data_IF_207333867634
#
_entry.id   IF_207333867634
#
_cell.length_a   1.000
_cell.length_b   1.000
_cell.length_c   1.000
_cell.angle_alpha   90.00
_cell.angle_beta   90.00
_cell.angle_gamma   90.00
#
_symmetry.space_group_name_H-M   'P 1'
#
loop_
_entity.id
_entity.type
_entity.pdbx_description
1 polymer ?
#
# COMPACT_ATOMS: atom_id res chain seq x y z
N UNK A 1 47.23 8.64 -6.26
CA UNK A 1 46.36 7.65 -6.03
C UNK A 1 45.73 7.45 -4.94
N UNK A 2 44.43 8.34 -5.27
CA UNK A 2 43.54 8.53 -4.32
C UNK A 2 42.57 7.52 -4.20
N UNK A 3 41.78 7.16 -2.89
CA UNK A 3 41.05 5.69 -3.10
C UNK A 3 39.05 6.35 -3.39
N UNK A 4 38.87 5.08 -4.44
CA UNK A 4 37.25 5.31 -5.11
C UNK A 4 36.55 4.78 -3.90
N UNK A 5 36.34 5.53 -3.51
CA UNK A 5 34.44 5.34 -2.37
C UNK A 5 33.67 4.30 -3.75
N UNK A 6 33.21 3.41 -3.74
CA UNK A 6 32.37 2.89 -4.58
C UNK A 6 31.00 3.25 -3.46
N UNK A 7 30.77 4.27 -4.40
CA UNK A 7 29.18 5.00 -4.12
C UNK A 7 28.54 3.93 -4.05
N UNK A 8 27.39 3.63 -3.25
CA UNK A 8 26.63 2.83 -3.11
C UNK A 8 25.52 3.06 -4.15
N UNK A 9 25.02 2.13 -5.27
CA UNK A 9 24.21 2.73 -6.09
C UNK A 9 22.69 2.93 -5.12
N UNK A 10 22.35 4.13 -4.85
CA UNK A 10 20.86 4.62 -4.83
C UNK A 10 20.34 4.46 -5.81
N UNK A 11 19.42 3.75 -6.12
CA UNK A 11 18.07 3.77 -6.82
C UNK A 11 17.79 4.92 -6.44
N UNK A 12 17.70 5.78 -7.46
CA UNK A 12 16.54 6.74 -6.74
C UNK A 12 15.16 6.81 -6.48
N UNK A 13 14.81 6.73 -5.19
CA UNK A 13 13.62 6.76 -4.97
C UNK A 13 12.72 7.38 -5.68
N UNK A 14 11.67 7.16 -6.55
CA UNK A 14 10.85 8.15 -7.40
C UNK A 14 9.95 8.42 -6.51
N UNK A 15 9.82 9.85 -5.99
CA UNK A 15 8.92 10.36 -4.93
C UNK A 15 7.51 10.41 -5.65
N UNK A 16 6.79 9.85 -5.14
CA UNK A 16 5.16 9.88 -4.76
C UNK A 16 5.13 11.32 -5.28
N UNK A 17 3.65 11.32 -6.27
CA UNK A 17 3.40 12.56 -6.53
C UNK A 17 2.91 13.33 -5.57
N UNK A 18 2.31 12.95 -3.96
CA UNK A 18 1.97 13.57 -2.84
C UNK A 18 3.25 13.81 -2.06
N UNK A 19 4.26 13.48 -2.28
CA UNK A 19 5.63 14.05 -1.78
C UNK A 19 5.91 14.83 -2.41
N UNK A 20 5.98 15.10 -3.70
CA UNK A 20 5.83 16.13 -4.62
C UNK A 20 5.57 16.93 -4.00
N UNK A 21 4.04 17.16 -4.23
CA UNK A 21 3.07 18.11 -3.73
C UNK A 21 3.39 19.12 -2.33
N UNK A 22 3.62 17.80 -1.37
CA UNK A 22 4.95 18.34 0.00
C UNK A 22 5.80 19.26 -0.24
N UNK A 23 6.55 18.76 -0.48
CA UNK A 23 8.11 19.63 -1.19
C UNK A 23 7.78 21.09 -2.15
N UNK A 24 6.74 20.95 -3.02
CA UNK A 24 6.45 22.51 -3.32
C UNK A 24 5.80 23.26 -2.73
N UNK A 25 4.59 22.69 -1.88
CA UNK A 25 4.01 23.65 -1.03
C UNK A 25 5.15 23.88 0.04
N UNK A 26 5.91 23.08 0.75
CA UNK A 26 7.07 23.71 1.51
C UNK A 26 8.10 24.79 1.12
N UNK A 27 8.73 24.12 -0.18
CA UNK A 27 9.85 25.02 -1.01
C UNK A 27 8.85 26.90 -1.10
N UNK A 28 7.59 26.96 -1.13
CA UNK A 28 6.62 27.94 -1.48
C UNK A 28 6.83 28.43 0.11
N UNK A 29 6.10 28.32 0.41
CA UNK A 29 6.31 28.76 2.02
C UNK A 29 7.41 29.09 2.59
N UNK A 30 8.72 28.14 2.52
CA UNK A 30 10.46 28.55 2.56
C UNK A 30 10.51 30.31 1.77
N UNK A 31 10.27 30.29 1.01
CA UNK A 31 10.02 31.41 -0.28
C UNK A 31 9.57 32.41 0.66
N UNK A 32 7.86 32.56 0.47
CA UNK A 32 7.75 33.69 0.46
C UNK A 32 7.21 33.89 2.28
N UNK A 33 7.15 32.74 3.54
CA UNK A 33 7.15 33.07 4.35
C UNK A 33 5.34 33.74 5.21
N UNK A 34 4.58 33.54 4.13
CA UNK A 34 3.52 33.79 4.52
C UNK A 34 2.72 32.74 5.00
N UNK A 35 1.38 33.58 6.21
CA UNK A 35 0.50 32.49 6.41
C UNK A 35 -0.14 32.26 5.54
N UNK A 36 -0.73 32.10 4.44
CA UNK A 36 -1.36 31.20 3.99
C UNK A 36 -0.51 30.27 2.98
N UNK A 37 0.82 30.06 2.68
CA UNK A 37 1.43 29.52 2.15
C UNK A 37 2.17 28.14 3.44
N UNK A 38 2.10 28.48 4.50
CA UNK A 38 2.00 27.99 5.88
C UNK A 38 0.79 26.91 6.29
N UNK A 39 -0.59 28.29 5.87
CA UNK A 39 -1.43 26.91 5.83
C UNK A 39 -1.81 25.79 4.97
N UNK A 40 -1.47 26.24 3.90
CA UNK A 40 -1.61 25.36 2.47
C UNK A 40 -0.44 24.12 2.75
N UNK A 41 0.86 24.44 3.42
CA UNK A 41 1.72 23.69 3.90
C UNK A 41 0.72 22.29 4.84
N UNK A 42 0.44 23.15 6.05
CA UNK A 42 -0.34 22.08 7.20
C UNK A 42 -1.49 21.63 6.53
N UNK A 43 -1.97 21.94 5.89
CA UNK A 43 -3.52 21.28 4.78
C UNK A 43 -2.54 19.73 4.33
N UNK A 44 -1.84 19.94 3.42
CA UNK A 44 -1.07 19.04 2.37
C UNK A 44 -0.75 17.97 3.83
N UNK A 45 0.30 18.44 4.09
CA UNK A 45 0.92 17.65 5.60
C UNK A 45 -0.56 16.60 6.36
N UNK A 46 -1.45 17.30 6.85
CA UNK A 46 -2.27 16.87 7.90
C UNK A 46 -3.29 15.98 6.77
N UNK A 47 -3.51 16.23 5.59
CA UNK A 47 -4.00 15.23 5.00
C UNK A 47 -3.30 13.85 4.88
N UNK A 48 -1.76 13.40 4.34
CA UNK A 48 -1.40 12.67 3.97
C UNK A 48 -1.05 12.26 5.60
N UNK A 49 -0.59 12.70 6.49
CA UNK A 49 -0.89 12.02 7.83
C UNK A 49 -2.06 11.13 8.27
N UNK A 50 -2.82 11.70 7.76
CA UNK A 50 -4.46 11.10 8.58
C UNK A 50 -5.04 9.89 7.59
N UNK A 51 -3.84 10.15 6.05
CA UNK A 51 -4.06 9.18 5.04
C UNK A 51 -3.46 7.78 5.57
N UNK A 52 -2.06 8.20 6.29
CA UNK A 52 -1.31 6.91 6.63
C UNK A 52 -1.72 6.55 7.71
N UNK A 53 -2.18 7.54 8.61
CA UNK A 53 -3.00 6.60 9.89
C UNK A 53 -4.38 5.80 9.65
N UNK A 54 -5.42 6.40 8.77
CA UNK A 54 -6.50 5.32 8.25
C UNK A 54 -5.59 4.08 7.55
N UNK A 55 -5.16 4.30 6.96
CA UNK A 55 -4.54 3.13 6.35
C UNK A 55 -3.83 1.78 7.33
N UNK A 56 -3.02 2.74 8.24
CA UNK A 56 -1.85 1.93 9.53
C UNK A 56 -3.09 1.23 10.18
N UNK A 57 -4.27 2.42 10.75
CA UNK A 57 -5.66 1.84 11.49
C UNK A 57 -6.05 0.50 10.88
N UNK A 58 -6.58 0.87 9.67
CA UNK A 58 -8.00 -0.01 8.52
C UNK A 58 -7.09 -1.05 8.09
N UNK A 59 -6.30 -1.18 8.48
CA UNK A 59 -5.34 -2.75 7.67
C UNK A 59 -5.49 -2.70 6.27
N UNK A 60 -5.85 -1.68 5.38
CA UNK A 60 -6.28 -1.51 4.14
C UNK A 60 -5.20 -2.46 3.19
N UNK A 61 -3.88 -2.27 3.13
CA UNK A 61 -3.29 -3.28 2.90
C UNK A 61 -3.06 -4.62 2.70
N UNK A 62 -3.37 -4.74 4.22
CA UNK A 62 -3.11 -6.44 4.23
C UNK A 62 -4.79 -7.15 4.22
N UNK A 63 -5.71 -6.59 3.82
CA UNK A 63 -6.90 -7.11 3.26
C UNK A 63 -7.14 -6.88 1.75
N UNK A 64 -6.14 -6.24 0.83
CA UNK A 64 -5.64 -5.81 -0.72
C UNK A 64 -4.66 -7.05 -0.52
N UNK A 65 -3.96 -7.11 0.04
CA UNK A 65 -2.83 -8.02 -0.16
C UNK A 65 -3.41 -9.81 -0.02
N UNK A 66 -4.90 -10.04 1.10
CA UNK A 66 -5.05 -11.35 0.94
C UNK A 66 -6.46 -11.27 -0.59
N UNK A 67 -6.63 -10.19 -0.50
CA UNK A 67 -7.97 -10.67 -2.04
C UNK A 67 -6.64 -10.54 -2.88
N UNK A 68 -5.73 -10.44 -3.17
CA UNK A 68 -4.72 -10.55 -4.45
C UNK A 68 -4.37 -12.31 -4.53
N UNK A 69 -3.68 -12.51 -2.86
CA UNK A 69 -3.64 -14.04 -2.41
C UNK A 69 -4.63 -14.76 -2.68
N UNK A 70 -5.74 -14.45 -2.79
CA UNK A 70 -7.53 -15.38 -2.98
C UNK A 70 -7.00 -15.38 -4.31
N UNK A 71 -7.48 -14.17 -5.63
CA UNK A 71 -7.51 -14.38 -6.90
C UNK A 71 -6.36 -15.11 -7.35
N UNK A 72 -5.08 -15.10 -6.68
CA UNK A 72 -3.76 -15.39 -7.71
C UNK A 72 -3.88 -16.88 -7.50
N UNK A 73 -4.42 -17.31 -6.42
CA UNK A 73 -4.65 -18.81 -5.42
C UNK A 73 -5.77 -19.55 -6.48
N UNK A 74 -6.37 -19.07 -6.75
CA UNK A 74 -8.02 -19.22 -8.20
C UNK A 74 -7.25 -19.52 -9.31
N UNK A 75 -6.28 -18.67 -9.76
CA UNK A 75 -5.71 -18.37 -10.96
C UNK A 75 -4.33 -19.27 -11.35
N UNK A 76 -4.03 -19.92 -10.15
CA UNK A 76 -2.98 -21.19 -10.47
C UNK A 76 -3.26 -22.23 -10.60
N UNK A 77 -4.66 -22.55 -9.47
CA UNK A 77 -5.26 -23.58 -9.75
C UNK A 77 -5.92 -23.94 -10.66
N UNK A 78 -6.55 -22.85 -11.64
CA UNK A 78 -7.05 -22.98 -12.56
C UNK A 78 -6.02 -23.40 -14.09
N UNK A 79 -4.44 -22.63 -13.82
CA UNK A 79 -3.79 -23.04 -14.44
C UNK A 79 -2.83 -24.25 -14.64
N UNK A 80 -2.76 -24.96 -13.30
CA UNK A 80 -2.27 -26.37 -12.89
C UNK A 80 -3.61 -27.64 -13.51
N UNK A 81 -4.88 -27.20 -13.42
CA UNK A 81 -5.58 -27.72 -13.97
C UNK A 81 -6.83 -27.53 -14.83
N UNK A 82 -6.11 -27.52 -16.11
CA UNK A 82 -6.84 -26.48 -17.59
C UNK A 82 -7.98 -27.68 -17.54
N UNK A 83 -8.61 -28.83 -17.40
CA UNK A 83 -9.45 -29.85 -17.04
C UNK A 83 -10.07 -30.17 -15.96
N UNK A 84 -9.76 -29.21 -15.18
CA UNK A 84 -11.18 -29.31 -13.88
C UNK A 84 -12.55 -28.91 -14.04
N UNK A 85 -13.52 -29.68 -13.65
CA UNK A 85 -14.89 -29.48 -14.17
C UNK A 85 -15.00 -28.04 -13.24
N UNK A 86 -16.11 -27.42 -12.96
CA UNK A 86 -16.73 -26.29 -13.25
C UNK A 86 -17.13 -26.86 -11.67
N UNK A 87 -17.39 -27.81 -11.22
CA UNK A 87 -17.87 -28.45 -9.62
C UNK A 87 -16.36 -28.44 -8.76
N UNK A 88 -14.81 -28.72 -9.80
CA UNK A 88 -13.88 -28.57 -8.75
C UNK A 88 -13.43 -27.21 -8.63
N UNK A 89 -13.63 -26.40 -9.92
CA UNK A 89 -13.40 -25.11 -10.00
C UNK A 89 -13.47 -24.11 -8.57
N UNK A 90 -15.20 -24.18 -7.92
CA UNK A 90 -16.15 -23.64 -7.42
C UNK A 90 -15.64 -24.43 -5.97
N UNK A 91 -15.56 -25.61 -5.76
CA UNK A 91 -14.88 -25.94 -4.81
C UNK A 91 -14.01 -25.16 -4.22
N UNK A 92 -12.45 -24.67 -5.10
CA UNK A 92 -11.18 -24.16 -4.89
C UNK A 92 -11.88 -22.44 -4.67
N UNK A 93 -12.62 -22.46 -5.52
CA UNK A 93 -12.97 -20.72 -5.11
C UNK A 93 -13.68 -20.29 -3.68
N UNK A 94 -14.54 -21.33 -3.38
CA UNK A 94 -15.30 -21.41 -1.89
C UNK A 94 -14.37 -21.46 -1.16
N UNK A 95 -13.39 -22.85 -1.18
CA UNK A 95 -12.38 -22.65 0.18
C UNK A 95 -11.07 -21.70 0.01
N UNK A 96 -11.05 -20.79 -1.13
CA UNK A 96 -10.12 -19.87 -1.22
C UNK A 96 -10.93 -18.51 -0.56
N UNK A 97 -12.12 -18.70 -0.65
CA UNK A 97 -12.93 -17.50 -0.47
C UNK A 97 -13.18 -17.67 1.29
N UNK A 98 -13.40 -18.61 1.89
CA UNK A 98 -13.17 -19.03 3.26
C UNK A 98 -12.33 -19.19 3.88
N UNK A 99 -11.20 -19.04 3.43
CA UNK A 99 -9.89 -18.49 4.01
C UNK A 99 -9.08 -17.30 4.26
N UNK A 100 -9.79 -16.39 3.24
CA UNK A 100 -9.41 -14.89 2.53
C UNK A 100 -10.68 -14.41 4.10
N UNK A 101 -12.15 -14.98 4.35
CA UNK A 101 -12.76 -13.98 4.80
C UNK A 101 -12.21 -14.50 6.41
N UNK A 102 -11.61 -15.66 6.70
CA UNK A 102 -10.79 -16.34 7.66
C UNK A 102 -9.95 -14.60 8.42
N UNK A 103 -9.07 -14.57 7.08
CA UNK A 103 -8.14 -14.04 7.53
C UNK A 103 -8.48 -12.28 7.48
N UNK A 104 -9.74 -11.77 6.89
CA UNK A 104 -10.39 -10.48 7.25
C UNK A 104 -10.48 -10.45 8.44
N UNK A 105 -11.50 -11.73 9.39
CA UNK A 105 -11.67 -11.10 10.61
C UNK A 105 -11.23 -11.85 11.48
N UNK A 106 -9.52 -12.13 11.33
CA UNK A 106 -8.67 -12.13 12.47
C UNK A 106 -8.29 -10.83 12.16
N UNK A 107 -7.81 -9.60 11.13
CA UNK A 107 -7.57 -8.42 11.18
C UNK A 107 -8.44 -7.74 11.79
N UNK A 108 -10.06 -7.63 11.98
CA UNK A 108 -10.44 -6.89 12.29
C UNK A 108 -10.84 -7.40 13.69
N UNK A 109 -10.58 -8.43 14.38
CA UNK A 109 -9.98 -8.54 15.96
C UNK A 109 -8.66 -8.38 16.49
N UNK A 110 -7.68 -8.01 15.73
CA UNK A 110 -6.14 -8.00 16.27
C UNK A 110 -6.09 -6.35 16.65
N UNK A 111 -5.69 -6.14 17.85
CA UNK A 111 -5.87 -5.06 18.75
C UNK A 111 -4.41 -4.14 18.05
N UNK A 112 -5.27 -3.25 17.63
CA UNK A 112 -4.45 -1.88 17.71
C UNK A 112 -3.90 -1.22 18.73
N UNK A 113 -2.60 -1.65 18.66
CA UNK A 113 -1.45 -1.51 19.57
C UNK A 113 -0.90 -2.88 20.44
#
# INVERSE_FOLDING_TARGET
MFPVMSGSMSSGAEMSTAQLIQQMAMLRWLDSQSDEDRTLLAAVTSIQVSRELLHRITNQDKVDAYKKQCILGIAQFVQEHPRASQADITAEVEKRVLVFAAQIRALETAPLF
#
